data_IF_245782130128
#
_entry.id   IF_245782130128
#
_cell.length_a   1.000
_cell.length_b   1.000
_cell.length_c   1.000
_cell.angle_alpha   90.00
_cell.angle_beta   90.00
_cell.angle_gamma   90.00
#
_symmetry.space_group_name_H-M   'P 1'
#
loop_
_entity.id
_entity.type
_entity.pdbx_description
1 polymer ?
#
# COMPACT_ATOMS: atom_id res chain seq x y z
N UNK A 1 29.39 10.38 -11.59
CA UNK A 1 28.30 9.81 -12.12
C UNK A 1 27.49 11.19 -13.16
N UNK A 2 26.74 11.07 -14.32
CA UNK A 2 26.82 11.80 -15.23
C UNK A 2 24.74 11.80 -14.87
N UNK A 3 24.22 12.86 -16.39
CA UNK A 3 23.02 13.42 -15.67
C UNK A 3 22.22 11.87 -16.69
N UNK A 4 22.49 10.96 -17.48
CA UNK A 4 22.36 10.04 -18.34
C UNK A 4 21.97 8.10 -17.52
N UNK A 5 23.54 8.79 -16.70
CA UNK A 5 23.52 7.34 -15.92
C UNK A 5 22.50 6.78 -14.96
N UNK A 6 21.44 7.11 -14.28
CA UNK A 6 20.17 6.53 -13.93
C UNK A 6 19.32 5.90 -14.44
N UNK A 7 19.04 6.49 -15.67
CA UNK A 7 18.17 5.60 -17.14
C UNK A 7 19.44 4.54 -18.18
N UNK A 8 20.16 4.93 -18.63
CA UNK A 8 21.15 3.57 -18.63
C UNK A 8 21.29 2.73 -17.65
N UNK A 9 21.39 2.76 -16.05
CA UNK A 9 21.49 2.09 -15.43
C UNK A 9 19.63 0.88 -15.92
N UNK A 10 19.23 1.52 -15.45
CA UNK A 10 17.42 1.20 -15.74
C UNK A 10 17.71 -0.20 -17.00
N UNK A 11 18.66 0.58 -18.37
CA UNK A 11 18.58 -0.67 -19.26
C UNK A 11 19.38 -1.73 -18.74
N UNK A 12 20.14 -1.67 -17.69
CA UNK A 12 21.76 -2.27 -17.65
C UNK A 12 23.03 -2.17 -18.20
N UNK A 13 23.12 -0.67 -18.38
CA UNK A 13 24.30 -0.11 -19.01
C UNK A 13 25.34 -0.72 -18.27
N UNK A 14 26.70 -0.96 -19.01
CA UNK A 14 27.81 -1.58 -17.94
C UNK A 14 28.72 -0.12 -17.70
N UNK A 15 28.09 0.85 -18.29
CA UNK A 15 29.27 1.91 -17.93
C UNK A 15 28.45 2.89 -17.15
N UNK A 16 27.51 2.76 -16.88
CA UNK A 16 26.60 3.48 -15.95
C UNK A 16 26.31 2.70 -15.33
N UNK A 17 25.96 1.45 -14.31
CA UNK A 17 26.48 0.54 -13.69
C UNK A 17 28.11 0.88 -12.56
N UNK A 18 28.80 0.81 -13.03
CA UNK A 18 30.30 1.28 -13.12
C UNK A 18 30.51 2.49 -12.13
N UNK A 19 29.75 3.28 -12.64
CA UNK A 19 30.01 4.86 -12.77
C UNK A 19 28.83 5.31 -11.39
N UNK A 20 27.73 4.43 -11.34
CA UNK A 20 27.08 4.39 -10.20
C UNK A 20 27.43 4.32 -8.90
N UNK A 21 28.22 2.86 -9.32
CA UNK A 21 28.67 1.87 -7.74
C UNK A 21 29.63 2.37 -7.33
N UNK A 22 30.70 3.39 -7.88
CA UNK A 22 31.90 4.28 -7.60
C UNK A 22 31.58 5.50 -7.22
N UNK A 23 30.51 6.30 -7.05
CA UNK A 23 30.05 7.46 -6.78
C UNK A 23 29.24 7.33 -5.83
N UNK A 24 29.80 8.49 -4.58
CA UNK A 24 29.33 8.46 -2.98
C UNK A 24 27.62 9.43 -3.61
N UNK A 25 27.86 9.96 -4.15
CA UNK A 25 26.41 11.10 -4.56
C UNK A 25 25.29 10.06 -5.14
N UNK A 26 25.57 8.79 -6.15
CA UNK A 26 24.51 7.77 -6.26
C UNK A 26 23.68 7.59 -4.91
N UNK A 27 24.25 7.11 -3.93
CA UNK A 27 23.73 6.57 -2.42
C UNK A 27 22.70 7.96 -2.29
N UNK A 28 23.12 9.24 -2.16
CA UNK A 28 21.72 10.40 -1.94
C UNK A 28 20.75 10.54 -3.19
N UNK A 29 20.69 10.70 -4.57
CA UNK A 29 20.03 10.50 -5.53
C UNK A 29 19.35 9.13 -5.70
N UNK A 30 20.12 8.07 -5.03
CA UNK A 30 19.15 6.70 -5.10
C UNK A 30 17.89 7.13 -4.03
N UNK A 31 18.26 7.99 -2.75
CA UNK A 31 17.67 7.78 -1.24
C UNK A 31 16.84 8.54 -1.75
N UNK A 32 16.59 9.94 -2.48
CA UNK A 32 15.71 10.61 -2.92
C UNK A 32 14.40 9.80 -4.24
N UNK A 33 14.95 8.92 -5.07
CA UNK A 33 14.16 8.36 -6.07
C UNK A 33 13.58 7.66 -4.59
N UNK A 34 13.89 6.75 -3.85
CA UNK A 34 12.99 5.93 -2.94
C UNK A 34 12.07 6.64 -2.12
N UNK A 35 12.44 8.17 -1.76
CA UNK A 35 11.08 9.22 -0.94
C UNK A 35 10.23 8.78 -2.40
N UNK A 36 10.85 9.46 -3.50
CA UNK A 36 9.16 9.79 -4.66
C UNK A 36 8.62 8.42 -4.91
N UNK A 37 9.72 7.07 -4.70
CA UNK A 37 8.88 6.16 -5.30
C UNK A 37 8.22 5.46 -3.50
N UNK A 38 7.94 6.05 -2.96
CA UNK A 38 7.35 5.83 -1.63
C UNK A 38 6.14 6.75 -1.64
N UNK A 39 6.09 8.19 -2.28
CA UNK A 39 5.22 9.34 -2.12
C UNK A 39 4.36 8.80 -3.07
N UNK A 40 4.68 8.22 -4.64
CA UNK A 40 4.08 8.02 -5.72
C UNK A 40 3.18 5.87 -5.41
N UNK A 41 3.49 5.47 -4.56
CA UNK A 41 2.72 4.41 -4.09
C UNK A 41 1.93 4.70 -3.04
N UNK A 42 1.85 6.18 -2.37
CA UNK A 42 0.86 6.17 -0.80
C UNK A 42 0.30 7.21 -1.48
N UNK A 43 0.26 8.28 -2.23
CA UNK A 43 -0.37 9.48 -2.39
C UNK A 43 -1.76 9.54 -2.23
N UNK A 44 -2.37 8.33 -2.68
CA UNK A 44 -3.82 8.68 -2.89
C UNK A 44 -3.89 7.68 -1.55
N UNK A 45 -3.54 7.08 -0.90
CA UNK A 45 -4.08 6.09 0.13
C UNK A 45 -3.90 6.43 1.57
N UNK A 46 -2.93 7.35 1.86
CA UNK A 46 -2.55 7.60 2.96
C UNK A 46 -2.35 9.26 3.36
N UNK A 47 -2.39 9.41 4.75
CA UNK A 47 -2.36 10.69 4.82
C UNK A 47 -1.05 11.32 5.35
N UNK A 48 0.02 12.58 4.57
CA UNK A 48 1.46 12.04 5.27
C UNK A 48 1.67 12.76 6.66
N UNK A 49 0.98 13.39 7.08
CA UNK A 49 0.27 14.37 8.31
C UNK A 49 0.42 13.63 9.48
N UNK A 50 -1.03 12.69 9.19
CA UNK A 50 -0.62 11.64 10.65
C UNK A 50 -0.11 10.46 10.44
N UNK A 51 0.58 9.79 9.69
CA UNK A 51 1.28 8.45 9.31
C UNK A 51 2.51 8.61 8.78
N UNK A 52 3.71 9.67 9.21
CA UNK A 52 5.12 10.29 8.90
C UNK A 52 5.67 7.91 8.70
N UNK A 53 5.32 7.16 9.38
CA UNK A 53 5.76 6.11 9.16
C UNK A 53 5.65 5.79 7.44
N UNK A 54 4.47 6.01 7.19
CA UNK A 54 4.84 5.75 5.47
C UNK A 54 5.57 5.97 4.44
N UNK A 55 6.03 7.28 5.24
CA UNK A 55 7.53 8.08 4.25
C UNK A 55 8.74 6.94 4.85
N UNK A 56 8.55 6.96 5.95
CA UNK A 56 10.42 6.40 6.65
C UNK A 56 10.41 4.60 5.96
N UNK A 57 8.95 3.97 6.18
CA UNK A 57 8.73 2.97 6.33
C UNK A 57 9.68 1.92 4.81
N UNK A 58 8.92 2.84 3.76
CA UNK A 58 9.63 2.18 2.46
C UNK A 58 11.16 2.26 2.40
N UNK A 59 11.78 3.62 2.65
CA UNK A 59 13.10 3.49 3.02
C UNK A 59 13.36 2.56 3.60
N UNK A 60 13.15 2.77 5.32
CA UNK A 60 13.65 1.63 5.97
C UNK A 60 13.59 -0.11 5.73
N UNK A 61 12.67 -0.37 4.89
CA UNK A 61 12.00 -1.63 4.26
C UNK A 61 13.11 -1.73 3.55
N UNK A 62 13.40 -0.54 2.34
CA UNK A 62 14.73 -0.71 1.60
C UNK A 62 16.04 -1.00 2.13
N UNK A 63 16.73 -0.68 3.13
CA UNK A 63 17.85 -0.91 3.59
C UNK A 63 17.72 -2.24 4.50
N UNK A 64 16.98 -2.79 4.93
CA UNK A 64 16.50 -3.64 5.91
C UNK A 64 16.79 -4.97 4.95
N UNK A 65 16.03 -5.21 3.44
CA UNK A 65 16.17 -6.22 2.31
C UNK A 65 17.34 -6.07 2.15
N UNK A 66 18.11 -4.50 1.56
CA UNK A 66 19.07 -4.41 1.16
C UNK A 66 20.61 -5.12 1.72
N UNK A 67 20.33 -5.19 2.99
CA UNK A 67 21.17 -5.56 3.97
C UNK A 67 21.56 -6.93 3.89
N UNK A 68 20.04 -7.77 4.09
CA UNK A 68 19.89 -9.06 3.98
C UNK A 68 20.25 -9.75 2.78
N UNK A 69 20.24 -9.36 1.59
CA UNK A 69 20.17 -9.61 0.61
C UNK A 69 21.79 -9.27 0.25
N UNK A 70 22.38 -8.56 0.65
CA UNK A 70 23.66 -8.01 0.70
C UNK A 70 24.30 -9.25 1.86
N UNK A 71 24.17 -9.31 2.53
CA UNK A 71 24.82 -10.02 3.78
C UNK A 71 24.20 -11.97 3.28
N UNK A 72 23.61 -12.59 2.57
CA UNK A 72 23.33 -13.93 2.27
C UNK A 72 23.88 -14.17 0.89
N UNK A 73 23.39 -12.80 0.30
CA UNK A 73 23.87 -13.04 -1.82
C UNK A 73 25.47 -12.95 -1.98
N UNK A 74 25.86 -12.28 -0.59
CA UNK A 74 26.89 -11.48 -1.09
C UNK A 74 28.06 -11.41 -0.14
N UNK A 75 28.10 -12.49 1.01
CA UNK A 75 28.61 -13.21 2.00
C UNK A 75 30.24 -12.41 1.85
N UNK A 76 30.41 -13.45 0.52
CA UNK A 76 31.95 -13.28 0.60
C UNK A 76 32.43 -12.27 0.51
N UNK A 77 31.91 -11.25 -0.04
CA UNK A 77 32.51 -9.83 -0.30
C UNK A 77 32.27 -8.84 1.33
N UNK A 78 31.47 -9.82 2.40
CA UNK A 78 31.32 -9.23 3.55
C UNK A 78 32.58 -9.44 4.90
N UNK A 79 33.40 -10.16 3.98
CA UNK A 79 34.79 -10.31 4.30
C UNK A 79 35.84 -9.96 3.76
N UNK A 80 35.91 -9.11 2.76
CA UNK A 80 37.08 -8.25 2.09
C UNK A 80 37.56 -7.07 2.95
N UNK A 81 38.41 -6.60 3.02
CA UNK A 81 38.77 -5.37 3.56
C UNK A 81 37.69 -4.38 2.38
N UNK A 82 37.24 -3.36 3.36
CA UNK A 82 36.56 -2.22 2.80
C UNK A 82 34.61 -3.05 2.58
N UNK A 83 34.47 -4.04 2.99
CA UNK A 83 32.85 -4.55 3.20
C UNK A 83 31.98 -3.10 3.56
N UNK A 84 32.04 -2.39 4.37
CA UNK A 84 31.19 -0.90 4.05
C UNK A 84 31.45 -0.53 2.94
N UNK A 85 32.31 -0.22 1.99
CA UNK A 85 32.27 0.41 0.99
C UNK A 85 31.22 -0.44 -0.44
N UNK A 86 31.72 -2.09 -0.26
CA UNK A 86 31.52 -3.07 -1.08
C UNK A 86 29.45 -3.00 -0.60
N UNK A 87 29.27 -2.46 0.82
CA UNK A 87 27.51 -2.49 1.00
C UNK A 87 27.12 -1.32 0.39
N UNK A 88 27.76 -0.08 0.57
CA UNK A 88 26.98 1.25 0.22
C UNK A 88 27.27 1.57 -1.61
N UNK A 89 28.20 0.43 -2.27
CA UNK A 89 27.96 0.65 -3.64
C UNK A 89 26.80 -0.43 -3.69
N UNK A 90 26.87 -1.43 -3.11
CA UNK A 90 25.34 -2.33 -3.32
C UNK A 90 24.07 -1.53 -3.36
N UNK A 91 23.91 -0.88 -1.97
CA UNK A 91 22.89 -0.13 -2.06
C UNK A 91 22.21 0.77 -2.63
N UNK A 92 23.57 1.83 -3.28
CA UNK A 92 23.21 2.56 -4.48
C UNK A 92 22.79 1.85 -5.89
N UNK A 93 23.12 1.10 -5.96
CA UNK A 93 22.52 0.11 -7.12
C UNK A 93 21.59 -0.67 -7.02
N UNK A 94 21.21 -1.21 -5.38
CA UNK A 94 19.53 -1.42 -5.12
C UNK A 94 18.50 0.15 -5.33
N UNK A 95 19.03 1.23 -4.46
CA UNK A 95 18.36 2.21 -4.86
C UNK A 95 18.01 2.68 -6.16
N UNK A 96 19.13 2.91 -6.62
CA UNK A 96 19.39 2.85 -7.85
C UNK A 96 17.84 2.57 -9.01
N UNK A 97 17.01 1.13 -8.81
CA UNK A 97 16.30 0.60 -9.03
C UNK A 97 15.04 1.06 -8.34
N UNK A 98 14.67 2.26 -8.11
CA UNK A 98 13.70 2.68 -7.50
C UNK A 98 12.38 3.17 -8.52
N UNK A 99 12.99 3.68 -9.77
CA UNK A 99 12.58 4.52 -10.42
C UNK A 99 11.43 3.37 -11.34
N UNK A 100 11.61 2.18 -11.23
CA UNK A 100 11.00 0.86 -12.10
C UNK A 100 9.34 1.13 -10.62
N UNK A 101 9.63 1.65 -9.40
CA UNK A 101 8.43 1.37 -8.54
C UNK A 101 7.15 2.18 -8.90
N UNK A 102 7.82 3.61 -9.35
CA UNK A 102 6.76 4.26 -10.33
C UNK A 102 5.66 3.88 -11.27
N UNK A 103 6.20 2.87 -11.76
CA UNK A 103 4.90 2.16 -12.75
C UNK A 103 3.41 1.57 -12.09
N UNK A 104 3.72 1.18 -10.32
CA UNK A 104 2.94 0.66 -9.96
C UNK A 104 1.64 1.88 -9.06
N UNK A 105 2.98 2.65 -8.90
CA UNK A 105 1.85 4.48 -8.49
C UNK A 105 1.07 4.82 -9.23
N UNK A 106 0.90 4.06 -10.69
CA UNK A 106 -0.09 4.57 -11.80
C UNK A 106 -1.74 4.12 -11.01
N UNK A 107 -2.35 5.45 -10.70
CA UNK A 107 -3.91 4.99 -10.17
C UNK A 107 -4.63 4.20 -10.98
N UNK A 108 -4.80 3.04 -11.14
CA UNK A 108 -5.88 2.04 -12.13
C UNK A 108 -7.06 1.66 -11.39
N UNK A 109 -7.26 2.33 -10.40
CA UNK A 109 -8.64 2.12 -10.08
C UNK A 109 -9.51 3.36 -10.64
N UNK A 110 -9.08 4.55 -10.85
CA UNK A 110 -9.65 5.17 -11.52
C UNK A 110 -10.48 5.04 -12.97
N UNK A 111 -9.68 3.68 -13.27
CA UNK A 111 -10.00 3.72 -14.66
C UNK A 111 -10.71 2.54 -15.15
N UNK A 112 -10.48 1.92 -13.94
CA UNK A 112 -11.42 0.00 -14.10
C UNK A 112 -12.06 -0.06 -12.85
N UNK A 113 -12.34 -1.11 -12.68
CA UNK A 113 -13.83 -1.74 -11.50
C UNK A 113 -11.98 -2.17 -10.94
N UNK A 114 -12.94 -2.55 -9.28
CA UNK A 114 -11.76 -3.17 -8.39
C UNK A 114 -11.16 -3.95 -8.91
N UNK A 115 -11.63 -5.48 -9.27
CA UNK A 115 -11.21 -6.39 -9.83
C UNK A 115 -10.42 -6.13 -10.47
N UNK A 116 -10.50 -5.23 -11.43
CA UNK A 116 -9.16 -4.97 -12.79
C UNK A 116 -8.55 -4.32 -11.93
N UNK A 117 -8.91 -3.35 -11.37
CA UNK A 117 -7.10 -2.34 -10.64
C UNK A 117 -6.63 -3.38 -10.39
N UNK A 118 -7.04 -4.18 -9.24
CA UNK A 118 -6.70 -5.16 -8.39
C UNK A 118 -5.31 -6.45 -9.21
N UNK A 119 -6.07 -6.58 -10.36
CA UNK A 119 -4.82 -7.60 -11.66
C UNK A 119 -4.18 -6.56 -12.29
N UNK A 120 -3.98 -5.70 -12.54
CA UNK A 120 -3.12 -4.78 -13.21
C UNK A 120 -2.03 -4.18 -11.93
N UNK A 121 -2.24 -4.14 -10.24
CA UNK A 121 -1.52 -3.36 -9.42
C UNK A 121 -0.65 -5.13 -9.45
N UNK A 122 -1.48 -6.04 -9.36
CA UNK A 122 -0.44 -7.18 -9.10
C UNK A 122 0.50 -7.57 -10.42
N UNK A 123 0.17 -7.21 -11.33
CA UNK A 123 0.86 -7.55 -12.63
C UNK A 123 2.01 -6.32 -12.71
N UNK A 124 2.03 -5.05 -12.56
CA UNK A 124 2.80 -4.11 -12.35
C UNK A 124 3.63 -4.60 -11.14
N UNK A 125 3.58 -5.01 -9.83
CA UNK A 125 4.41 -5.29 -8.85
C UNK A 125 4.87 -6.73 -9.10
N UNK A 126 4.39 -7.57 -10.60
CA UNK A 126 5.31 -8.82 -11.00
C UNK A 126 6.64 -8.03 -12.17
N UNK A 127 5.87 -7.17 -12.87
CA UNK A 127 6.96 -6.70 -14.04
C UNK A 127 8.04 -6.07 -13.00
N UNK A 128 8.00 -5.10 -11.97
CA UNK A 128 8.64 -4.35 -11.21
C UNK A 128 9.40 -4.93 -10.44
N UNK A 129 8.70 -6.03 -9.62
CA UNK A 129 10.12 -6.79 -9.10
C UNK A 129 11.08 -7.52 -9.90
N UNK A 130 10.59 -8.33 -11.31
CA UNK A 130 11.14 -8.87 -12.17
C UNK A 130 12.61 -8.06 -12.45
N UNK A 131 12.09 -7.03 -13.39
CA UNK A 131 12.73 -5.88 -13.77
C UNK A 131 14.22 -5.20 -12.54
N UNK A 132 13.52 -5.33 -11.15
CA UNK A 132 14.60 -4.77 -10.09
C UNK A 132 15.42 -5.64 -10.09
N UNK A 133 15.06 -7.55 -10.08
CA UNK A 133 16.11 -8.22 -9.97
C UNK A 133 17.05 -8.38 -10.95
N UNK A 134 16.77 -8.60 -12.20
CA UNK A 134 17.16 -8.62 -13.02
C UNK A 134 18.51 -7.41 -13.58
N UNK A 135 17.78 -6.21 -12.55
CA UNK A 135 19.33 -5.10 -12.66
C UNK A 135 20.38 -5.36 -12.02
N UNK A 136 19.40 -5.93 -10.33
CA UNK A 136 20.34 -6.39 -9.55
C UNK A 136 21.66 -7.57 -10.08
N UNK A 137 21.10 -8.60 -10.80
CA UNK A 137 21.82 -9.95 -11.14
C UNK A 137 22.46 -9.19 -11.90
N UNK A 138 22.49 -8.24 -12.94
CA UNK A 138 23.42 -7.49 -14.17
C UNK A 138 24.67 -7.06 -13.19
N UNK A 139 24.02 -6.18 -12.25
CA UNK A 139 24.94 -5.23 -11.77
C UNK A 139 25.93 -6.20 -11.01
N UNK A 140 25.64 -7.13 -10.25
CA UNK A 140 26.88 -8.00 -9.40
C UNK A 140 27.99 -8.49 -10.71
N UNK A 141 27.13 -9.24 -11.85
CA UNK A 141 27.76 -9.60 -13.26
C UNK A 141 29.03 -8.74 -13.36
N UNK A 142 28.27 -7.40 -13.77
CA UNK A 142 29.15 -6.25 -14.19
C UNK A 142 30.40 -6.08 -13.16
N UNK A 143 29.77 -5.62 -12.29
CA UNK A 143 31.00 -5.29 -10.94
C UNK A 143 31.61 -6.70 -10.34
N UNK A 144 31.22 -7.99 -10.47
CA UNK A 144 31.93 -9.43 -9.80
C UNK A 144 32.91 -10.22 -10.99
N UNK A 145 32.51 -9.36 -12.35
CA UNK A 145 33.05 -10.47 -13.44
C UNK A 145 32.71 -11.74 -13.29
N UNK A 146 31.55 -12.19 -12.71
CA UNK A 146 31.03 -13.92 -12.40
C UNK A 146 30.19 -13.88 -13.84
N UNK A 147 29.96 -15.19 -14.03
CA UNK A 147 29.00 -16.04 -14.93
C UNK A 147 27.87 -15.42 -14.41
N UNK A 148 26.34 -15.37 -15.42
CA UNK A 148 25.04 -14.63 -14.76
C UNK A 148 24.39 -15.22 -13.82
N UNK A 149 24.26 -16.48 -14.22
CA UNK A 149 23.88 -17.64 -13.43
C UNK A 149 24.29 -18.22 -12.15
N UNK A 150 25.36 -17.72 -11.95
CA UNK A 150 25.67 -17.52 -10.40
C UNK A 150 25.36 -16.04 -9.77
N UNK A 151 25.65 -14.95 -10.42
CA UNK A 151 25.07 -13.97 -9.80
C UNK A 151 23.14 -13.68 -9.31
N UNK A 152 22.53 -14.71 -10.55
CA UNK A 152 21.60 -14.81 -10.92
C UNK A 152 21.01 -15.76 -9.14
N UNK A 153 21.66 -16.80 -8.57
CA UNK A 153 21.49 -17.30 -8.03
C UNK A 153 21.34 -16.55 -6.44
N UNK A 154 22.53 -16.29 -6.47
CA UNK A 154 22.91 -14.86 -5.42
C UNK A 154 21.77 -14.38 -4.65
N UNK A 155 21.18 -13.80 -5.98
CA UNK A 155 20.25 -12.65 -5.52
C UNK A 155 18.90 -13.22 -5.51
N UNK A 156 18.72 -14.08 -6.13
CA UNK A 156 17.04 -14.68 -6.48
C UNK A 156 17.43 -15.63 -4.95
N UNK A 157 18.32 -16.28 -4.26
CA UNK A 157 18.04 -16.97 -3.04
C UNK A 157 17.49 -16.15 -1.78
N UNK A 158 17.91 -14.79 -1.38
CA UNK A 158 17.40 -14.05 -0.46
C UNK A 158 16.28 -13.12 -1.06
N UNK A 159 16.18 -13.00 -2.10
CA UNK A 159 14.80 -12.29 -2.80
C UNK A 159 13.53 -12.94 -2.61
N UNK A 160 13.87 -14.47 -2.35
CA UNK A 160 12.84 -15.64 -2.36
C UNK A 160 12.55 -15.57 -0.81
N UNK A 161 13.53 -15.51 -0.21
CA UNK A 161 12.97 -15.86 1.03
C UNK A 161 12.60 -14.51 1.92
N UNK A 162 12.89 -13.43 1.52
CA UNK A 162 12.44 -12.54 1.77
C UNK A 162 10.71 -12.14 1.35
N UNK A 163 10.19 -12.21 -0.14
CA UNK A 163 9.23 -12.41 -0.49
C UNK A 163 8.20 -13.77 -0.43
N UNK A 164 8.80 -14.86 0.25
CA UNK A 164 8.10 -16.12 1.00
C UNK A 164 7.54 -15.70 2.32
N UNK A 165 8.06 -15.16 3.68
CA UNK A 165 7.98 -14.95 4.54
C UNK A 165 7.23 -13.18 4.52
N UNK A 166 7.25 -12.42 3.50
CA UNK A 166 6.10 -10.83 3.76
C UNK A 166 4.88 -11.68 3.03
N UNK A 167 4.98 -12.75 1.86
CA UNK A 167 3.76 -13.39 1.44
C UNK A 167 3.02 -14.21 2.27
N UNK A 168 3.82 -14.63 3.16
CA UNK A 168 3.19 -15.82 4.32
C UNK A 168 2.57 -14.92 5.22
N UNK A 169 3.22 -13.69 5.73
CA UNK A 169 2.50 -12.93 6.94
C UNK A 169 1.01 -12.52 6.76
N UNK A 170 0.73 -11.71 5.04
CA UNK A 170 -0.11 -11.34 4.28
C UNK A 170 -1.05 -12.22 4.03
N UNK A 171 -0.85 -14.01 3.96
CA UNK A 171 -1.39 -14.75 4.20
C UNK A 171 -2.01 -15.23 5.31
N UNK A 172 -1.41 -14.97 6.23
CA UNK A 172 -2.57 -14.83 7.39
C UNK A 172 -3.26 -14.53 8.16
N UNK A 173 -2.92 -12.75 7.97
CA UNK A 173 -4.49 -11.71 8.14
C UNK A 173 -5.21 -12.26 7.90
N UNK A 174 -5.60 -13.14 6.37
CA UNK A 174 -6.62 -13.65 5.78
C UNK A 174 -7.16 -14.77 6.14
N UNK A 175 -6.68 -15.28 7.62
CA UNK A 175 -6.87 -16.92 7.74
C UNK A 175 -8.40 -16.71 8.53
N UNK A 176 -8.97 -15.12 9.17
CA UNK A 176 -9.82 -14.80 9.49
C UNK A 176 -11.30 -15.38 8.34
N UNK A 177 -11.12 -15.95 7.22
CA UNK A 177 -12.02 -16.77 6.90
C UNK A 177 -12.65 -17.70 7.53
N UNK A 178 -11.76 -18.48 8.13
CA UNK A 178 -12.56 -19.84 9.09
C UNK A 178 -14.00 -18.97 9.77
N UNK A 179 -13.86 -18.07 10.03
CA UNK A 179 -15.09 -17.78 10.65
C UNK A 179 -16.82 -17.54 9.27
N UNK A 180 -16.27 -17.90 8.71
CA UNK A 180 -17.82 -17.89 7.34
C UNK A 180 -17.92 -17.07 6.78
N UNK A 181 -16.80 -15.83 7.02
CA UNK A 181 -17.06 -14.00 6.15
C UNK A 181 -16.98 -15.03 5.03
N UNK A 182 -17.94 -14.11 3.44
CA UNK A 182 -17.73 -14.37 2.31
C UNK A 182 -16.53 -13.53 2.08
N UNK A 183 -15.80 -13.51 1.35
CA UNK A 183 -14.81 -13.03 1.00
C UNK A 183 -15.13 -12.11 -0.51
N UNK A 184 -14.59 -10.85 -0.57
CA UNK A 184 -15.22 -10.11 -1.65
C UNK A 184 -14.10 -11.20 -3.42
N UNK A 185 -14.50 -10.64 -4.47
CA UNK A 185 -13.72 -11.44 -5.30
C UNK A 185 -11.97 -10.76 -5.47
N UNK A 186 -12.10 -9.89 -4.93
CA UNK A 186 -10.65 -9.41 -5.16
C UNK A 186 -9.83 -10.06 -4.02
N UNK A 187 -10.00 -9.81 -2.74
CA UNK A 187 -9.52 -10.44 -1.79
C UNK A 187 -8.88 -12.05 -1.89
N UNK A 188 -10.17 -12.67 -2.89
CA UNK A 188 -9.68 -14.36 -3.29
C UNK A 188 -8.18 -14.00 -4.33
N UNK A 189 -8.80 -13.19 -5.13
CA UNK A 189 -7.40 -12.92 -6.32
C UNK A 189 -6.52 -12.56 -5.87
N UNK A 190 -6.19 -11.86 -4.16
CA UNK A 190 -4.92 -11.19 -3.49
C UNK A 190 -4.82 -12.59 -3.00
N UNK A 191 -5.31 -13.27 -1.98
CA UNK A 191 -4.95 -14.64 -1.24
C UNK A 191 -4.31 -15.16 -2.36
N UNK A 192 -4.86 -15.63 -3.40
CA UNK A 192 -4.28 -16.81 -4.41
C UNK A 192 -3.24 -16.32 -5.15
N UNK A 193 -2.96 -14.81 -5.40
CA UNK A 193 -1.54 -14.56 -5.89
C UNK A 193 -0.52 -14.39 -4.80
N UNK A 194 -0.86 -13.97 -3.55
CA UNK A 194 -0.10 -14.53 -2.49
C UNK A 194 0.62 -15.76 -2.01
N UNK A 195 -0.47 -16.63 -2.32
CA UNK A 195 0.13 -17.92 -2.29
C UNK A 195 1.12 -18.45 -3.32
N UNK A 196 0.20 -18.57 -4.38
CA UNK A 196 1.26 -18.96 -5.87
C UNK A 196 2.66 -18.35 -5.33
N UNK A 197 2.78 -16.44 -5.15
CA UNK A 197 4.20 -16.19 -4.69
C UNK A 197 4.93 -16.73 -3.70
N UNK A 198 4.24 -17.47 -2.53
CA UNK A 198 4.72 -18.28 -1.83
C UNK A 198 5.60 -19.55 -2.28
N UNK A 199 4.48 -20.34 -3.09
CA UNK A 199 5.35 -21.73 -3.65
C UNK A 199 6.12 -21.33 -4.46
N UNK A 200 6.32 -20.20 -5.42
CA UNK A 200 7.06 -20.34 -6.20
C UNK A 200 8.72 -19.52 -5.76
N UNK A 201 8.12 -18.95 -4.55
CA UNK A 201 9.57 -18.52 -3.83
C UNK A 201 10.15 -19.52 -3.29
N UNK A 202 9.17 -20.48 -2.62
CA UNK A 202 9.85 -21.82 -1.96
C UNK A 202 11.02 -22.05 -2.70
N UNK A 203 10.24 -23.02 -3.67
CA UNK A 203 11.08 -23.27 -4.67
C UNK A 203 12.18 -22.89 -5.79
N UNK A 204 12.46 -21.38 -5.93
CA UNK A 204 13.30 -20.18 -6.34
C UNK A 204 14.27 -20.23 -5.66
N UNK A 205 13.63 -20.50 -4.22
CA UNK A 205 14.97 -20.63 -2.97
C UNK A 205 15.45 -21.84 -2.66
N UNK A 206 15.22 -22.98 -2.77
CA UNK A 206 15.77 -24.02 -2.70
C UNK A 206 16.64 -24.47 -3.98
N UNK A 207 16.11 -24.24 -4.96
CA UNK A 207 17.05 -24.56 -6.48
C UNK A 207 18.33 -23.60 -6.47
N UNK A 208 17.85 -22.31 -6.01
CA UNK A 208 19.81 -20.91 -5.49
C UNK A 208 19.98 -21.85 -4.60
N UNK A 209 19.58 -22.23 -3.49
CA UNK A 209 20.46 -22.47 -2.33
C UNK A 209 21.58 -23.69 -2.80
N UNK A 210 20.38 -24.93 -3.20
CA UNK A 210 21.49 -26.00 -3.81
C UNK A 210 22.75 -25.53 -5.14
N UNK A 211 21.79 -24.75 -5.82
CA UNK A 211 23.28 -24.09 -6.64
C UNK A 211 24.61 -23.83 -6.23
N UNK A 212 23.85 -23.23 -5.24
CA UNK A 212 24.94 -21.93 -4.66
C UNK A 212 25.92 -22.99 -4.16
N UNK A 213 25.55 -23.69 -3.44
CA UNK A 213 26.29 -25.08 -2.37
C UNK A 213 27.20 -26.09 -3.62
N UNK A 214 26.60 -26.28 -4.60
CA UNK A 214 27.05 -26.85 -5.99
C UNK A 214 28.23 -26.31 -6.10
N UNK A 215 27.95 -24.78 -6.77
CA UNK A 215 29.16 -23.88 -6.96
C UNK A 215 30.14 -23.23 -5.64
N UNK A 216 30.15 -23.03 -4.29
CA UNK A 216 30.64 -23.50 -3.22
C UNK A 216 31.75 -24.37 -3.14
N UNK A 217 31.96 -25.20 -3.50
CA UNK A 217 32.97 -26.38 -3.84
C UNK A 217 33.93 -26.36 -5.19
N UNK A 218 33.37 -25.14 -5.92
CA UNK A 218 34.25 -25.01 -7.22
C UNK A 218 35.27 -23.83 -7.07
N UNK A 219 36.73 -23.91 -7.27
CA UNK A 219 37.35 -22.87 -6.59
C UNK A 219 37.37 -21.59 -7.60
N UNK A 220 36.80 -20.75 -7.03
CA UNK A 220 36.14 -19.62 -7.70
C UNK A 220 37.11 -18.29 -7.60
N UNK A 221 37.38 -17.06 -8.46
CA UNK A 221 38.38 -16.19 -8.55
C UNK A 221 37.84 -15.40 -6.78
N UNK A 222 39.02 -14.82 -5.83
CA UNK A 222 38.42 -14.03 -4.60
C UNK A 222 37.46 -12.99 -5.33
N UNK A 223 36.84 -12.78 -4.73
CA UNK A 223 35.83 -10.99 -4.38
C UNK A 223 36.72 -10.18 -4.74
N UNK A 224 36.96 -9.32 -5.81
CA UNK A 224 37.73 -8.12 -5.64
C UNK A 224 36.98 -6.99 -5.52
N UNK A 225 37.32 -6.32 -3.84
CA UNK A 225 36.69 -4.99 -3.46
C UNK A 225 35.68 -4.15 -4.33
N UNK A 226 34.46 -3.55 -4.25
CA UNK A 226 33.92 -2.91 -4.80
C UNK A 226 34.69 -1.49 -5.43
N UNK A 227 35.21 -0.79 -6.41
CA UNK A 227 35.80 0.56 -6.62
C UNK A 227 34.77 1.38 -5.73
N UNK A 228 35.18 2.42 -4.59
CA UNK A 228 34.67 3.50 -3.61
C UNK A 228 35.49 4.83 -4.16
N UNK A 229 35.33 5.65 -5.02
CA UNK A 229 35.85 6.79 -5.03
C UNK A 229 35.10 7.98 -4.69
N UNK A 230 35.74 8.75 -4.24
CA UNK A 230 35.33 9.94 -3.95
C UNK A 230 35.51 11.09 -5.15
N UNK A 231 34.14 11.19 -6.12
CA UNK A 231 34.08 12.19 -7.15
C UNK A 231 33.79 13.48 -6.43
N UNK A 232 34.15 14.25 -7.19
CA UNK A 232 32.68 15.54 -7.18
C UNK A 232 31.76 15.72 -7.52
N UNK A 233 30.86 16.70 -6.73
CA UNK A 233 29.43 16.80 -6.78
C UNK A 233 28.56 16.68 -7.93
N UNK A 234 28.31 15.52 -8.72
CA UNK A 234 26.90 15.92 -9.78
C UNK A 234 26.08 16.28 -9.38
N UNK A 235 26.31 18.29 -9.69
CA UNK A 235 25.34 18.98 -9.16
C UNK A 235 23.94 18.98 -10.45
N UNK A 236 24.63 18.99 -11.19
CA UNK A 236 22.90 18.79 -12.34
C UNK A 236 22.43 17.61 -11.81
N UNK A 237 22.55 16.47 -11.63
CA UNK A 237 22.09 15.35 -11.57
C UNK A 237 21.08 15.19 -9.87
N UNK A 238 21.46 15.80 -9.25
CA UNK A 238 21.35 16.27 -7.92
C UNK A 238 20.47 17.12 -7.81
N UNK A 239 20.11 18.29 -8.89
CA UNK A 239 19.23 19.16 -8.72
C UNK A 239 18.17 18.49 -9.37
N UNK A 240 18.47 17.89 -10.27
CA UNK A 240 17.21 17.03 -11.35
C UNK A 240 16.74 16.17 -10.06
N UNK A 241 17.39 15.21 -9.21
CA UNK A 241 16.70 14.78 -8.67
C UNK A 241 15.58 15.17 -7.32
N UNK A 242 16.41 16.37 -7.02
CA UNK A 242 15.58 17.25 -5.87
C UNK A 242 14.10 17.91 -6.66
N UNK A 243 14.53 18.42 -7.93
CA UNK A 243 13.27 18.96 -9.02
C UNK A 243 12.78 17.73 -9.13
N UNK A 244 12.68 16.48 -9.22
CA UNK A 244 11.89 15.32 -9.20
C UNK A 244 11.40 15.25 -7.80
N UNK A 245 11.55 15.29 -6.66
CA UNK A 245 11.06 15.33 -5.54
C UNK A 245 10.17 16.44 -5.72
N UNK A 246 10.62 17.59 -5.49
CA UNK A 246 9.49 18.89 -5.55
C UNK A 246 8.65 18.83 -6.37
N UNK A 247 8.68 18.29 -7.59
CA UNK A 247 7.45 17.88 -8.93
C UNK A 247 6.67 17.11 -7.93
N UNK A 248 6.99 15.83 -7.34
CA UNK A 248 6.10 14.66 -6.99
C UNK A 248 5.77 14.98 -6.21
N UNK A 249 5.66 15.90 -4.78
CA UNK A 249 5.36 16.46 -3.66
C UNK A 249 4.55 17.83 -4.14
N UNK A 250 4.45 18.54 -5.36
CA UNK A 250 3.49 19.25 -5.76
C UNK A 250 2.58 18.69 -6.12
N UNK A 251 2.72 17.94 -7.15
CA UNK A 251 1.26 17.08 -7.48
C UNK A 251 0.78 16.05 -6.62
N UNK A 252 0.99 15.70 -5.70
CA UNK A 252 0.34 14.86 -4.78
C UNK A 252 -0.11 15.74 -3.55
N UNK A 253 0.26 17.13 -3.52
CA UNK A 253 -0.30 18.07 -2.23
C UNK A 253 -2.12 18.26 -2.62
N UNK A 254 -2.62 18.28 -3.71
CA UNK A 254 -4.11 18.66 -3.89
C UNK A 254 -4.60 17.04 -3.45
N UNK A 255 -4.00 15.94 -3.89
CA UNK A 255 -4.71 14.29 -3.31
C UNK A 255 -4.74 14.56 -1.82
N UNK A 256 -3.32 14.80 -1.41
CA UNK A 256 -3.02 14.64 -0.02
C UNK A 256 -3.76 15.72 1.00
N UNK A 257 -4.40 16.74 0.86
CA UNK A 257 -5.76 17.90 0.76
C UNK A 257 -7.07 16.45 1.37
N UNK A 258 -7.14 16.42 0.39
CA UNK A 258 -8.54 15.24 0.00
C UNK A 258 -8.48 13.64 0.99
N UNK A 259 -7.27 13.28 1.03
CA UNK A 259 -6.87 12.37 1.74
C UNK A 259 -6.90 12.37 2.94
N UNK A 260 -6.18 13.92 3.94
CA UNK A 260 -6.32 14.20 5.19
C UNK A 260 -7.54 14.37 5.72
N UNK A 261 -8.53 15.11 4.29
CA UNK A 261 -10.54 15.42 5.09
C UNK A 261 -11.11 14.28 5.11
N UNK A 262 -10.25 12.79 4.73
CA UNK A 262 -11.05 11.40 4.37
C UNK A 262 -10.11 10.98 5.74
N UNK A 263 -8.86 10.56 5.97
CA UNK A 263 -8.57 10.69 7.57
C UNK A 263 -9.26 10.87 8.58
N UNK A 264 -9.55 12.48 8.62
CA UNK A 264 -10.01 13.21 9.75
C UNK A 264 -11.23 12.70 9.85
N UNK A 265 -11.87 12.36 9.15
CA UNK A 265 -13.59 11.98 8.95
C UNK A 265 -13.40 10.55 9.70
N UNK A 266 -12.77 10.00 9.24
CA UNK A 266 -12.53 8.37 9.29
C UNK A 266 -12.12 8.19 11.19
N UNK A 267 -11.51 9.50 11.03
CA UNK A 267 -11.21 9.19 12.77
C UNK A 267 -12.06 9.74 14.00
N UNK A 268 -12.75 10.60 13.26
CA UNK A 268 -13.69 11.29 14.30
C UNK A 268 -15.22 9.91 14.12
N UNK A 269 -15.33 9.24 13.11
CA UNK A 269 -16.19 8.03 13.34
C UNK A 269 -15.70 7.09 13.96
N UNK A 270 -14.51 6.32 14.04
CA UNK A 270 -13.90 5.50 14.67
C UNK A 270 -13.75 6.12 16.45
N UNK A 271 -13.98 6.90 16.41
CA UNK A 271 -14.08 7.59 18.18
C UNK A 271 -15.75 8.07 18.39
N UNK A 272 -16.97 7.36 17.23
CA UNK A 272 -18.29 7.39 17.47
C UNK A 272 -18.60 8.56 17.77
N UNK A 273 -17.69 9.68 16.84
CA UNK A 273 -18.32 11.44 17.01
C UNK A 273 -18.54 11.80 16.05
N UNK A 274 -20.09 11.15 16.06
CA UNK A 274 -20.88 11.36 14.75
C UNK A 274 -21.09 12.56 14.11
N UNK A 275 -21.92 13.46 15.09
CA UNK A 275 -22.36 14.83 14.83
C UNK A 275 -21.26 15.79 14.69
N UNK A 276 -19.72 15.40 15.07
CA UNK A 276 -18.50 16.60 14.99
C UNK A 276 -18.15 15.90 13.30
N UNK A 277 -18.25 14.29 13.54
CA UNK A 277 -18.20 13.96 11.61
C UNK A 277 -18.89 14.71 10.33
N UNK A 278 -20.14 14.96 10.86
CA UNK A 278 -21.16 15.42 9.83
C UNK A 278 -20.66 16.93 9.92
N UNK A 279 -20.27 17.72 10.92
CA UNK A 279 -20.19 18.96 11.02
C UNK A 279 -18.86 19.32 10.51
N UNK A 280 -17.99 18.29 10.58
CA UNK A 280 -16.59 18.39 9.73
C UNK A 280 -16.81 18.06 8.41
N UNK A 281 -17.71 17.26 7.95
CA UNK A 281 -17.83 17.14 6.57
C UNK A 281 -18.37 17.90 5.83
N UNK A 282 -19.34 18.82 6.69
CA UNK A 282 -20.59 20.04 5.87
C UNK A 282 -19.86 21.14 5.85
N UNK A 283 -18.44 21.14 5.95
CA UNK A 283 -17.97 22.22 5.97
C UNK A 283 -17.30 22.41 4.06
N UNK A 284 -16.93 21.13 3.84
CA UNK A 284 -17.05 20.79 2.13
C UNK A 284 -17.70 20.37 1.21
N UNK A 285 -17.13 20.43 0.13
CA UNK A 285 -17.93 19.64 -1.22
C UNK A 285 -18.05 18.02 -1.21
N UNK A 286 -18.45 17.56 -1.76
CA UNK A 286 -18.53 16.10 -2.26
C UNK A 286 -16.75 15.38 -2.78
N UNK A 287 -16.73 16.63 -3.66
CA UNK A 287 -15.38 17.09 -4.39
C UNK A 287 -14.41 16.67 -3.78
N UNK A 288 -14.48 17.42 -2.62
CA UNK A 288 -12.92 17.93 -1.15
C UNK A 288 -12.29 16.40 -0.89
N UNK A 289 -13.64 15.70 -1.11
CA UNK A 289 -13.31 14.12 -0.36
C UNK A 289 -12.70 12.98 -1.42
N UNK A 290 -11.81 12.00 -1.71
CA UNK A 290 -11.78 10.93 -2.46
C UNK A 290 -12.85 10.22 -3.26
N UNK A 291 -12.87 10.58 -4.39
CA UNK A 291 -14.08 9.71 -5.21
C UNK A 291 -14.19 8.38 -5.46
N UNK A 292 -13.01 7.77 -5.89
CA UNK A 292 -12.26 6.69 -5.93
C UNK A 292 -12.39 5.19 -4.42
N UNK A 293 -12.23 6.11 -3.84
CA UNK A 293 -12.94 5.19 -2.09
C UNK A 293 -13.67 5.37 -1.89
N UNK A 294 -14.26 4.43 -0.76
CA UNK A 294 -15.82 4.52 0.02
C UNK A 294 -15.41 6.08 1.00
N UNK A 295 -16.63 6.71 0.54
CA UNK A 295 -16.81 7.73 1.60
C UNK A 295 -16.73 7.00 2.77
N UNK A 296 -16.27 7.69 3.55
CA UNK A 296 -16.42 7.09 5.52
C UNK A 296 -18.07 7.33 5.40
N UNK A 297 -18.72 6.81 6.58
CA UNK A 297 -17.87 5.12 6.90
C UNK A 297 -17.41 3.80 5.98
N UNK A 298 -16.24 3.35 6.11
CA UNK A 298 -15.94 2.53 5.15
C UNK A 298 -17.19 1.05 5.16
N UNK A 299 -17.06 0.12 4.18
CA UNK A 299 -17.60 -1.14 4.61
C UNK A 299 -17.20 -2.09 5.81
N UNK A 300 -16.55 -1.64 6.08
CA UNK A 300 -15.92 -2.51 7.96
C UNK A 300 -16.74 -1.82 8.89
N UNK A 301 -17.57 -0.48 8.40
CA UNK A 301 -18.41 0.45 9.56
C UNK A 301 -19.54 0.56 9.26
N UNK A 302 -19.86 -0.42 8.52
CA UNK A 302 -21.52 -0.35 7.86
C UNK A 302 -22.91 -0.23 8.68
N UNK A 303 -22.38 -0.75 10.23
CA UNK A 303 -22.94 -0.42 11.25
C UNK A 303 -23.00 0.85 11.72
N UNK A 304 -22.39 1.69 11.54
CA UNK A 304 -21.96 3.19 12.21
C UNK A 304 -22.77 4.22 11.36
N UNK A 305 -23.37 3.76 9.63
CA UNK A 305 -24.22 4.38 8.89
C UNK A 305 -25.43 5.09 9.47
N UNK A 306 -26.13 3.95 10.37
CA UNK A 306 -27.20 4.24 10.85
C UNK A 306 -27.13 5.26 11.69
N UNK A 307 -26.05 4.95 12.62
CA UNK A 307 -25.98 6.06 13.36
C UNK A 307 -25.23 7.64 13.04
N UNK A 308 -24.68 7.95 12.02
CA UNK A 308 -24.47 9.09 11.36
C UNK A 308 -25.84 9.45 10.32
N UNK A 309 -27.03 9.05 9.95
CA UNK A 309 -27.96 9.12 9.61
C UNK A 309 -28.92 9.53 10.97
N UNK A 310 -29.10 8.69 11.88
CA UNK A 310 -29.49 9.24 13.00
C UNK A 310 -29.11 10.61 13.89
N UNK A 311 -28.00 11.17 13.70
CA UNK A 311 -27.52 12.09 14.02
C UNK A 311 -27.50 13.75 12.71
N UNK A 312 -27.79 13.05 11.65
CA UNK A 312 -27.81 14.18 10.77
C UNK A 312 -28.98 14.90 10.82
N UNK A 313 -29.11 16.24 11.04
CA UNK A 313 -30.50 17.38 10.64
C UNK A 313 -30.87 17.99 9.32
N UNK A 314 -31.90 18.45 9.54
CA UNK A 314 -32.50 19.17 7.88
C UNK A 314 -31.94 19.81 7.04
N UNK A 315 -30.74 20.76 8.14
CA UNK A 315 -30.17 21.25 7.34
C UNK A 315 -28.71 21.33 6.84
N UNK A 316 -28.28 19.87 7.11
CA UNK A 316 -26.99 19.10 6.76
C UNK A 316 -26.89 19.20 4.80
N UNK A 317 -25.99 19.12 4.31
CA UNK A 317 -25.61 19.04 2.86
C UNK A 317 -26.39 17.28 2.53
N UNK A 318 -27.41 17.33 1.76
CA UNK A 318 -28.25 16.39 1.04
C UNK A 318 -27.48 15.29 0.68
N UNK A 319 -26.08 15.51 -0.08
CA UNK A 319 -24.99 14.86 -0.38
C UNK A 319 -24.90 13.46 0.59
N UNK A 320 -24.96 14.09 1.65
CA UNK A 320 -24.47 12.84 2.81
C UNK A 320 -25.39 11.71 2.89
N UNK A 321 -26.69 11.68 3.18
CA UNK A 321 -27.63 11.49 3.40
C UNK A 321 -28.02 10.49 2.14
N UNK A 322 -27.80 11.25 0.68
CA UNK A 322 -27.63 10.37 -0.59
C UNK A 322 -26.76 9.22 -0.70
N UNK A 323 -25.41 9.80 -0.42
CA UNK A 323 -24.33 8.77 -0.92
C UNK A 323 -24.65 7.63 0.96
N UNK A 324 -24.44 7.71 1.92
CA UNK A 324 -25.07 7.15 3.12
C UNK A 324 -25.49 6.17 2.88
N UNK A 325 -27.01 6.70 2.35
CA UNK A 325 -28.31 5.44 1.85
C UNK A 325 -28.07 4.49 0.55
N UNK A 326 -27.02 5.31 0.25
CA UNK A 326 -26.39 4.30 -1.39
C UNK A 326 -25.52 3.38 -0.87
N UNK A 327 -25.00 3.29 0.33
CA UNK A 327 -23.88 2.55 0.60
C UNK A 327 -24.20 1.37 1.70
N UNK A 328 -25.46 1.86 2.25
CA UNK A 328 -26.54 1.12 3.07
C UNK A 328 -26.70 -0.39 2.62
N UNK A 329 -26.21 -1.52 2.49
CA UNK A 329 -26.98 -2.42 2.05
C UNK A 329 -27.34 -3.52 3.17
N UNK A 330 -28.73 -3.29 2.65
CA UNK A 330 -29.68 -4.37 3.74
C UNK A 330 -30.15 -5.86 3.37
N UNK A 331 -29.45 -5.96 2.26
CA UNK A 331 -29.39 -7.03 1.70
C UNK A 331 -28.87 -8.58 2.36
N UNK A 332 -29.06 -8.84 3.46
CA UNK A 332 -29.03 -9.41 4.59
C UNK A 332 -29.97 -9.82 5.48
N UNK A 333 -31.03 -11.09 5.60
CA UNK A 333 -31.49 -11.02 6.47
C UNK A 333 -31.15 -11.36 8.03
N UNK A 334 -30.28 -12.11 8.09
CA UNK A 334 -29.32 -12.25 9.62
C UNK A 334 -29.00 -10.75 10.15
N UNK A 335 -28.86 -8.98 9.89
CA UNK A 335 -28.34 -8.77 10.14
C UNK A 335 -29.56 -7.80 11.64
N UNK A 336 -30.05 -8.66 12.29
CA UNK A 336 -30.92 -8.89 13.44
C UNK A 336 -30.61 -7.53 14.00
N UNK A 337 -29.03 -6.87 14.34
CA UNK A 337 -28.47 -5.60 15.14
C UNK A 337 -29.12 -4.87 14.11
N UNK A 338 -29.03 -4.58 12.67
CA UNK A 338 -29.79 -3.60 12.25
C UNK A 338 -31.11 -2.86 12.59
N UNK A 339 -32.00 -3.81 12.67
CA UNK A 339 -33.32 -4.26 13.47
C UNK A 339 -33.66 -3.66 14.77
N UNK A 340 -32.71 -4.50 15.48
CA UNK A 340 -32.68 -3.55 16.69
C UNK A 340 -32.31 -2.02 17.09
N UNK A 341 -31.55 -1.45 16.09
CA UNK A 341 -30.52 -0.15 16.12
C UNK A 341 -31.70 0.39 15.57
N UNK A 342 -32.84 0.25 14.36
CA UNK A 342 -33.72 0.65 14.15
C UNK A 342 -34.90 1.07 14.84
N UNK A 343 -34.93 0.30 15.84
CA UNK A 343 -36.25 0.11 17.24
C UNK A 343 -35.80 1.00 18.22
N UNK A 344 -34.64 1.14 18.22
CA UNK A 344 -33.58 2.53 19.21
C UNK A 344 -34.06 3.86 18.70
N UNK A 345 -33.51 3.98 17.36
CA UNK A 345 -33.89 5.10 16.44
C UNK A 345 -34.76 5.61 16.55
N UNK A 346 -36.15 4.56 16.49
CA UNK A 346 -37.58 5.08 16.01
C UNK A 346 -38.40 5.28 17.51
N UNK A 347 -37.39 4.73 18.83
CA UNK A 347 -38.46 4.79 20.26
C UNK A 347 -38.18 6.20 20.49
N UNK A 348 -39.49 6.92 20.07
CA UNK A 348 -40.08 8.33 20.04
C UNK A 348 -39.68 8.64 21.97
N UNK A 349 -39.03 7.52 22.82
CA UNK A 349 -38.33 7.75 24.03
C UNK A 349 -36.99 8.25 24.25
N UNK A 350 -36.69 7.88 23.24
CA UNK A 350 -34.97 8.11 23.26
C UNK A 350 -34.72 10.08 22.70
N UNK A 351 -34.04 10.51 23.65
CA UNK A 351 -33.69 11.91 23.53
C UNK A 351 -33.30 12.37 22.54
N UNK A 352 -32.65 11.99 21.68
CA UNK A 352 -31.87 12.16 20.64
C UNK A 352 -33.52 11.72 19.88
N UNK A 353 -33.86 11.44 19.52
CA UNK A 353 -35.36 11.39 18.31
C UNK A 353 -35.49 12.62 17.75
N UNK A 354 -36.02 12.77 16.91
CA UNK A 354 -36.40 13.89 15.98
C UNK A 354 -37.73 13.89 15.07
N UNK A 355 -38.35 14.51 14.32
CA UNK A 355 -38.99 14.77 13.23
C UNK A 355 -38.52 14.81 12.11
N UNK A 356 -37.24 14.59 12.03
CA UNK A 356 -36.07 13.91 10.93
C UNK A 356 -36.28 12.45 10.44
N UNK A 357 -35.89 12.16 11.94
CA UNK A 357 -35.79 10.39 12.03
C UNK A 357 -36.99 9.89 11.91
N UNK A 358 -38.29 10.25 11.76
CA UNK A 358 -39.27 9.76 10.86
C UNK A 358 -39.21 10.02 9.55
N UNK A 359 -38.73 10.80 8.83
CA UNK A 359 -38.58 11.21 7.54
C UNK A 359 -37.45 10.37 7.24
N UNK A 360 -36.55 9.98 7.53
CA UNK A 360 -35.56 9.58 7.25
C UNK A 360 -35.77 7.80 7.42
N UNK A 361 -36.78 7.51 8.17
CA UNK A 361 -36.90 6.18 8.44
C UNK A 361 -37.78 5.80 7.24
N UNK A 362 -38.74 6.74 6.98
CA UNK A 362 -40.08 6.39 5.35
C UNK A 362 -39.37 6.07 4.19
N UNK A 363 -37.61 7.19 4.17
CA UNK A 363 -36.99 7.42 2.81
C UNK A 363 -36.29 5.64 2.95
N UNK A 364 -35.63 5.20 4.01
CA UNK A 364 -35.17 4.37 3.91
C UNK A 364 -36.00 2.85 3.99
N UNK A 365 -38.06 3.08 4.35
CA UNK A 365 -38.55 1.65 4.34
C UNK A 365 -39.13 1.60 2.82
N UNK A 366 -39.53 3.11 2.48
CA UNK A 366 -39.62 3.05 0.91
C UNK A 366 -38.43 2.68 0.08
N UNK A 367 -37.09 2.50 0.11
CA UNK A 367 -35.86 2.18 -0.51
C UNK A 367 -35.89 1.65 -0.35
N UNK A 368 -35.92 0.65 0.63
CA UNK A 368 -35.40 -0.91 0.60
C UNK A 368 -36.92 -2.08 0.59
N UNK A 369 -38.08 -1.44 0.17
CA UNK A 369 -39.26 -1.82 0.44
C UNK A 369 -39.81 -2.54 1.77
N UNK A 370 -39.31 -1.88 2.61
CA UNK A 370 -39.59 -3.08 4.28
C UNK A 370 -41.13 -2.74 4.56
N UNK A 371 -41.84 -3.98 5.22
CA UNK A 371 -42.75 -3.68 5.93
C UNK A 371 -43.12 -2.33 6.21
N UNK A 372 -44.27 -2.02 5.41
CA UNK A 372 -44.94 -0.56 6.55
C UNK A 372 -45.70 -0.85 8.20
N UNK A 373 -45.68 -2.20 8.35
CA UNK A 373 -46.38 -2.62 9.49
C UNK A 373 -44.96 -2.69 10.55
N UNK A 374 -44.02 -2.91 10.21
CA UNK A 374 -42.33 -2.33 11.21
C UNK A 374 -42.58 -0.82 11.68
N UNK A 375 -43.16 -0.05 11.02
CA UNK A 375 -43.94 1.07 12.32
C UNK A 375 -43.35 0.76 13.78
N UNK A 376 -42.64 1.83 14.86
CA UNK A 376 -42.11 1.26 16.31
C UNK A 376 -43.92 1.26 16.52
N UNK A 377 -43.62 -0.33 17.46
CA UNK A 377 -44.56 -0.66 18.60
C UNK A 377 -44.40 -0.08 19.13
N UNK A 378 -46.03 0.75 19.56
CA UNK A 378 -45.83 1.31 20.72
C UNK A 378 -45.50 0.64 21.69
N UNK A 379 -44.79 1.21 22.61
CA UNK A 379 -44.60 0.15 24.27
C UNK A 379 -45.86 -0.33 24.94
N UNK A 380 -46.85 -0.05 24.51
CA UNK A 380 -47.43 -0.68 25.56
C UNK A 380 -47.91 -2.16 25.18
N UNK A 381 -47.07 -3.15 24.19
CA UNK A 381 -47.06 -4.21 23.54
C UNK A 381 -45.68 -4.89 24.13
N UNK A 382 -45.06 -4.86 24.53
CA UNK A 382 -43.92 -5.33 25.10
C UNK A 382 -44.35 -7.18 25.90
N UNK A 383 -44.19 -7.88 25.21
CA UNK A 383 -44.07 -9.43 25.87
C UNK A 383 -42.68 -9.74 26.51
N UNK A 384 -41.62 -8.64 26.82
CA UNK A 384 -40.38 -9.26 27.67
C UNK A 384 -40.54 -8.66 29.01
N UNK A 385 -41.76 -7.92 29.31
CA UNK A 385 -41.39 -8.10 31.09
C UNK A 385 -41.22 -8.77 31.75
N UNK A 386 -40.26 -9.52 32.46
CA UNK A 386 -39.77 -9.98 33.38
C UNK A 386 -38.88 -9.67 34.12
#
# INVERSE_FOLDING_TARGET
MNLRDPFLFLIGDRGAIQRISGSWWSLLVGALLVVTAGIARNYDHLSFTHDLEWIYGPFLASILSSLFIFGLGCFRFAFVPGAKNSYLSFLSLYWMTAPCAWLYGIPVERFTDILTATKWNVAFLAIVSLWRVALMIRSLQVLGGEPLLRCAMRIIFPASLIMMVASYKKGTELVGIMSGVRLSPHEVFIRDAANFTTIVSFWAALISLLTIIIHLFRKGQPPQPLPWKKESAPRKTIALACGFVIAAISFTFPLQLKTHRNATLTNLLKEAHYRQAIDYAAQFNREDFLTHHYFPPGPEYSGDIIYLLAHSKPDDPKWFTEIWLNDLHLDNEEDSLNSYYMEIMLDKKNPDYTPYNEQLWKLITERYHLPSDLSPKSPDNDPFQL
#
